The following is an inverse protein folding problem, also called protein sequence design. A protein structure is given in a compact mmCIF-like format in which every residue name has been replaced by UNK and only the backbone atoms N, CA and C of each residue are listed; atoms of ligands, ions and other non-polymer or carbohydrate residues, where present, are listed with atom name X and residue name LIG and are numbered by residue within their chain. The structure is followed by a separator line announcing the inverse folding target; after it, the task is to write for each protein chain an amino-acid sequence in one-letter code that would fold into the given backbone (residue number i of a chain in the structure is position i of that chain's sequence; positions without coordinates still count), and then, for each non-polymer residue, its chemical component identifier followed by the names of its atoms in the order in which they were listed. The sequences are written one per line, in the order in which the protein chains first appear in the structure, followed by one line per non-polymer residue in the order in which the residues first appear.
data_IF_052379438694
#
_entry.id   IF_052379438694
#
_cell.length_a   1.000
_cell.length_b   1.000
_cell.length_c   1.000
_cell.angle_alpha   90.00
_cell.angle_beta   90.00
_cell.angle_gamma   90.00
#
_symmetry.space_group_name_H-M   'P 1'
#
loop_
_entity.id
_entity.type
_entity.pdbx_description
1 polymer ?
#
# COMPACT_ATOMS: atom_id res chain seq x y z
N UNK A 1 1.93 -8.88 -7.97
CA UNK A 1 1.14 -8.87 -7.06
C UNK A 1 0.80 -10.08 -6.99
N UNK A 2 1.45 -10.23 -6.26
CA UNK A 2 1.66 -11.84 -5.23
C UNK A 2 2.16 -11.92 -4.04
N UNK A 3 2.61 -10.32 -3.51
CA UNK A 3 2.91 -10.64 -2.05
C UNK A 3 2.14 -10.23 -0.81
N UNK A 4 1.17 -9.66 -1.23
CA UNK A 4 0.15 -8.77 -0.65
C UNK A 4 -1.31 -9.64 -0.30
N UNK A 5 -1.50 -10.83 -0.83
CA UNK A 5 -2.79 -12.04 -1.34
C UNK A 5 -2.18 -12.57 0.14
N UNK A 6 -1.25 -13.44 0.73
CA UNK A 6 -1.44 -14.03 2.03
C UNK A 6 -1.64 -13.03 3.24
N UNK A 7 -1.33 -12.13 3.30
CA UNK A 7 -1.68 -11.03 3.87
C UNK A 7 -3.21 -10.98 4.05
N UNK A 8 -3.48 -10.74 3.09
CA UNK A 8 -5.56 -10.29 2.91
C UNK A 8 -5.89 -11.89 3.18
N UNK A 9 -5.66 -12.54 2.84
CA UNK A 9 -6.25 -14.05 2.76
C UNK A 9 -6.48 -14.73 4.48
N UNK A 10 -5.39 -13.81 5.31
CA UNK A 10 -5.16 -14.63 7.02
C UNK A 10 -5.88 -13.34 7.58
N UNK A 11 -6.00 -11.95 7.12
CA UNK A 11 -7.14 -11.07 7.54
C UNK A 11 -8.44 -11.55 7.41
N UNK A 12 -8.71 -11.80 5.96
CA UNK A 12 -9.48 -12.34 5.80
C UNK A 12 -10.13 -13.58 6.89
N UNK A 13 -9.84 -14.06 6.97
CA UNK A 13 -9.88 -15.79 7.95
C UNK A 13 -10.04 -15.28 9.88
N UNK A 14 -9.07 -14.61 10.21
CA UNK A 14 -9.20 -13.94 11.48
C UNK A 14 -10.83 -12.84 11.46
N UNK A 15 -10.77 -12.18 10.81
CA UNK A 15 -11.79 -10.73 10.58
C UNK A 15 -13.49 -11.45 10.43
N UNK A 16 -13.03 -12.47 9.58
CA UNK A 16 -14.34 -12.84 8.99
C UNK A 16 -15.03 -11.84 7.79
N UNK A 17 -14.41 -11.13 7.71
CA UNK A 17 -14.56 -10.05 6.64
C UNK A 17 -14.81 -10.39 5.19
N UNK A 18 -15.50 -10.83 4.14
CA UNK A 18 -15.57 -11.15 2.78
C UNK A 18 -14.52 -10.93 1.87
N UNK A 19 -13.73 -11.92 1.51
CA UNK A 19 -12.51 -11.42 0.57
C UNK A 19 -13.00 -11.16 -0.90
N UNK A 20 -12.19 -10.18 -1.36
CA UNK A 20 -12.67 -10.04 -2.74
C UNK A 20 -11.27 -9.26 -3.33
N UNK A 21 -11.32 -9.87 -4.60
CA UNK A 21 -9.80 -9.23 -5.56
C UNK A 21 -10.90 -8.31 -5.79
N UNK A 22 -10.32 -6.83 -5.66
CA UNK A 22 -10.66 -5.43 -6.08
C UNK A 22 -10.08 -5.06 -7.25
N UNK A 23 -8.76 -5.78 -7.50
CA UNK A 23 -7.61 -5.15 -8.77
C UNK A 23 -7.53 -6.40 -9.20
N UNK A 24 -7.64 -6.31 -10.75
CA UNK A 24 -7.26 -7.25 -11.67
C UNK A 24 -5.45 -6.95 -12.09
N UNK A 25 -5.15 -7.73 -11.97
CA UNK A 25 -3.45 -8.09 -12.76
C UNK A 25 -3.19 -7.88 -13.98
N UNK A 26 -2.96 -7.22 -14.86
CA UNK A 26 -2.59 -7.24 -16.04
C UNK A 26 -1.19 -8.14 -16.40
N UNK A 27 -1.29 -9.23 -16.22
CA UNK A 27 0.12 -9.76 -16.65
C UNK A 27 0.77 -10.05 -17.91
N UNK A 28 0.57 -9.54 -19.01
CA UNK A 28 0.93 -8.86 -19.80
C UNK A 28 1.21 -6.99 -20.17
N UNK A 29 1.46 -6.67 -19.29
CA UNK A 29 1.76 -5.36 -18.67
C UNK A 29 3.38 -5.51 -19.43
N UNK A 30 3.75 -4.74 -20.09
CA UNK A 30 5.08 -4.46 -20.74
C UNK A 30 5.59 -3.91 -19.10
N UNK A 31 6.77 -3.80 -19.45
CA UNK A 31 8.54 -3.21 -18.70
C UNK A 31 8.45 -1.84 -18.85
N UNK A 32 7.88 -0.96 -17.93
CA UNK A 32 7.90 0.39 -17.74
C UNK A 32 9.05 1.01 -18.42
N UNK A 33 10.07 0.60 -18.85
CA UNK A 33 11.71 1.03 -19.11
C UNK A 33 11.81 1.25 -21.05
N UNK A 34 10.33 0.79 -21.78
CA UNK A 34 10.21 1.13 -23.24
C UNK A 34 10.00 2.55 -23.39
N UNK A 35 9.47 3.25 -23.25
CA UNK A 35 8.60 4.71 -22.93
C UNK A 35 9.35 5.72 -23.13
N UNK A 36 9.33 6.79 -23.85
CA UNK A 36 10.23 7.67 -24.19
C UNK A 36 10.20 8.64 -23.18
N UNK A 37 8.61 9.00 -22.95
CA UNK A 37 8.20 10.16 -22.02
C UNK A 37 7.77 9.66 -20.55
N UNK A 38 7.54 10.63 -19.76
CA UNK A 38 7.51 10.82 -18.64
C UNK A 38 5.98 9.86 -18.30
N UNK A 39 4.96 10.93 -18.66
CA UNK A 39 3.88 10.80 -18.78
C UNK A 39 3.50 9.27 -19.74
N UNK A 40 4.13 8.44 -20.89
CA UNK A 40 3.96 7.34 -20.84
C UNK A 40 4.05 6.42 -19.94
N UNK A 41 5.03 6.68 -19.25
CA UNK A 41 5.44 5.29 -18.15
C UNK A 41 4.38 5.77 -17.21
N UNK A 42 4.05 6.75 -16.73
CA UNK A 42 3.10 6.76 -15.59
C UNK A 42 1.71 6.04 -15.91
N UNK A 43 1.05 6.43 -17.19
CA UNK A 43 0.12 5.85 -18.25
C UNK A 43 0.27 4.30 -18.28
N UNK A 44 1.60 3.92 -18.46
CA UNK A 44 1.85 2.04 -18.25
C UNK A 44 1.80 1.74 -16.78
N UNK A 45 2.21 2.82 -16.36
CA UNK A 45 2.23 2.34 -15.02
C UNK A 45 1.11 1.87 -14.09
N UNK A 46 -0.35 2.91 -14.47
CA UNK A 46 -1.72 2.65 -14.38
C UNK A 46 -2.13 1.22 -15.44
N UNK A 47 -1.63 1.13 -16.84
CA UNK A 47 -2.05 -0.10 -17.05
C UNK A 47 -1.39 -1.84 -16.36
N UNK A 48 -1.20 -1.72 -15.00
CA UNK A 48 -0.55 -2.93 -14.56
C UNK A 48 -1.60 -3.37 -13.42
N UNK A 49 -2.72 -2.64 -12.91
CA UNK A 49 -3.43 -2.47 -11.96
C UNK A 49 -4.70 -1.78 -12.79
N UNK A 50 -6.26 -2.74 -12.39
CA UNK A 50 -7.46 -1.93 -12.86
C UNK A 50 -8.18 -2.32 -11.92
N UNK A 51 -9.00 -1.32 -11.62
CA UNK A 51 -9.75 -1.44 -10.58
C UNK A 51 -10.86 -2.63 -11.29
N UNK A 52 -11.88 -3.38 -10.57
CA UNK A 52 -13.11 -3.96 -10.42
C UNK A 52 -13.98 -3.24 -10.27
N UNK A 53 -14.94 -2.01 -11.13
CA UNK A 53 -15.24 -1.29 -9.84
C UNK A 53 -16.88 -2.09 -9.73
N UNK A 54 -17.37 -3.11 -10.03
CA UNK A 54 -18.42 -3.90 -9.70
C UNK A 54 -18.09 -4.72 -8.06
N UNK A 55 -17.19 -4.72 -8.01
CA UNK A 55 -16.17 -5.00 -6.51
C UNK A 55 -16.20 -3.90 -5.70
N UNK A 56 -15.93 -2.82 -6.09
CA UNK A 56 -15.45 -1.69 -5.32
C UNK A 56 -17.12 -0.72 -4.57
N UNK A 57 -17.95 -0.16 -5.60
CA UNK A 57 -18.60 0.51 -5.81
C UNK A 57 -19.62 -0.02 -4.30
N UNK A 58 -19.86 1.29 -3.61
CA UNK A 58 -20.44 1.35 -2.59
C UNK A 58 -20.14 0.84 -1.33
N UNK A 59 -18.84 0.22 -1.75
CA UNK A 59 -18.42 -0.83 -0.37
C UNK A 59 -17.46 -0.04 0.60
N UNK A 60 -17.05 -0.16 1.63
CA UNK A 60 -16.39 -0.40 2.67
C UNK A 60 -15.55 -1.17 2.10
N UNK A 61 -13.69 -0.86 1.79
CA UNK A 61 -12.67 -1.88 2.05
C UNK A 61 -11.51 -1.81 2.83
N UNK A 62 -11.10 -2.95 3.12
CA UNK A 62 -10.18 -3.17 4.10
C UNK A 62 -8.41 -3.73 2.97
N UNK A 63 -8.02 -2.70 2.86
CA UNK A 63 -6.97 -3.05 1.78
C UNK A 63 -5.79 -3.19 2.41
N UNK A 64 -5.44 -4.34 2.08
CA UNK A 64 -4.26 -5.22 2.91
C UNK A 64 -3.13 -5.15 1.75
N UNK A 65 -1.34 -4.25 2.49
CA UNK A 65 -0.40 -4.45 1.63
C UNK A 65 0.75 -5.00 2.54
N UNK A 66 2.06 -5.31 2.15
CA UNK A 66 2.82 -5.61 2.87
C UNK A 66 3.98 -4.73 3.27
N UNK A 67 4.06 -3.90 2.61
CA UNK A 67 5.05 -2.20 2.79
C UNK A 67 4.51 -1.20 2.43
N UNK A 68 4.68 0.12 3.25
CA UNK A 68 5.28 1.76 3.03
C UNK A 68 6.17 2.09 2.79
N UNK A 69 6.79 2.04 1.60
CA UNK A 69 8.10 2.84 1.75
C UNK A 69 8.12 3.96 1.07
N UNK A 70 8.08 4.49 0.16
CA UNK A 70 7.74 6.03 -0.56
C UNK A 70 6.03 6.51 -0.33
N UNK A 71 5.11 5.71 -0.03
CA UNK A 71 3.66 5.92 -0.01
C UNK A 71 3.05 6.63 -1.54
N UNK A 72 3.79 5.97 -2.54
CA UNK A 72 3.04 6.70 -3.68
C UNK A 72 2.23 5.75 -4.00
N UNK A 73 2.68 4.30 -4.58
CA UNK A 73 1.73 3.08 -4.58
C UNK A 73 0.54 3.10 -3.84
N UNK A 74 0.48 2.73 -2.58
CA UNK A 74 -0.85 2.99 -1.79
C UNK A 74 -1.47 4.01 -1.55
N UNK A 75 -1.57 5.24 -1.98
CA UNK A 75 -2.35 6.42 -2.54
C UNK A 75 -2.72 6.19 -3.79
N UNK A 76 -2.04 5.71 -4.57
CA UNK A 76 -2.64 5.76 -6.00
C UNK A 76 -3.60 4.67 -6.24
N UNK A 77 -3.40 3.25 -5.05
CA UNK A 77 -4.26 1.89 -5.32
C UNK A 77 -5.65 2.97 -4.31
N UNK A 78 -5.53 3.30 -3.18
CA UNK A 78 -6.75 4.48 -2.63
C UNK A 78 -7.07 5.29 -3.24
N UNK A 79 -6.90 6.02 -4.09
CA UNK A 79 -7.49 6.93 -4.83
C UNK A 79 -8.23 6.59 -5.94
N UNK A 80 -7.45 5.15 -6.47
CA UNK A 80 -8.51 4.77 -7.95
C UNK A 80 -9.57 3.89 -6.76
N UNK A 81 -9.32 3.09 -5.88
CA UNK A 81 -10.69 2.42 -5.17
C UNK A 81 -11.59 3.70 -4.74
N UNK A 82 -11.29 4.74 -4.22
CA UNK A 82 -12.02 5.82 -4.06
C UNK A 82 -13.04 6.47 -4.94
N UNK A 83 -11.98 6.50 -5.98
CA UNK A 83 -12.69 6.96 -7.72
C UNK A 83 -13.80 5.99 -8.27
N UNK A 84 -13.23 4.69 -7.87
CA UNK A 84 -14.37 3.44 -8.51
C UNK A 84 -15.64 3.53 -7.27
N UNK A 85 -15.73 4.41 -6.40
CA UNK A 85 -16.75 4.61 -5.79
C UNK A 85 -16.85 4.25 -4.19
N UNK A 86 -15.67 3.78 -3.91
CA UNK A 86 -15.87 3.32 -2.63
C UNK A 86 -16.08 3.97 -1.85
N UNK A 87 -16.59 3.54 -0.60
CA UNK A 87 -17.43 4.01 0.82
C UNK A 87 -16.12 4.94 1.40
N UNK A 88 -15.55 3.79 1.94
CA UNK A 88 -13.74 3.86 2.96
C UNK A 88 -13.17 3.41 2.27
N UNK A 89 -12.34 3.87 2.70
CA UNK A 89 -10.95 2.92 2.13
C UNK A 89 -9.95 2.56 3.38
N UNK A 90 -10.02 1.35 4.18
CA UNK A 90 -8.77 1.53 5.69
C UNK A 90 -7.62 0.77 4.99
N UNK A 91 -6.14 0.69 5.24
CA UNK A 91 -5.66 0.52 5.18
C UNK A 91 -5.17 -0.87 5.93
N UNK A 92 -4.29 -1.85 5.77
CA UNK A 92 -3.60 -2.69 6.49
C UNK A 92 -2.31 -2.87 6.11
N UNK A 93 -1.29 -2.69 6.87
CA UNK A 93 0.22 -3.26 6.17
C UNK A 93 0.51 -3.87 7.00
N UNK A 94 1.22 -5.03 6.33
CA UNK A 94 2.03 -6.27 7.21
C UNK A 94 3.16 -5.63 7.69
N UNK A 95 3.93 -4.77 7.68
CA UNK A 95 5.26 -4.62 8.11
C UNK A 95 5.09 -3.26 9.27
N UNK A 96 5.95 -2.89 10.07
CA UNK A 96 6.43 -2.03 10.60
C UNK A 96 6.51 -0.69 9.81
N UNK A 97 6.56 0.46 9.86
CA UNK A 97 6.92 1.55 9.35
C UNK A 97 8.19 1.80 8.94
N UNK A 98 8.73 1.87 7.62
CA UNK A 98 10.36 1.81 7.14
C UNK A 98 11.34 3.28 7.53
N UNK A 99 11.72 2.77 8.87
CA UNK A 99 12.54 3.89 9.12
C UNK A 99 13.72 4.36 8.97
N UNK A 100 14.70 3.15 8.31
CA UNK A 100 15.64 2.87 7.92
C UNK A 100 15.85 2.49 6.51
N UNK A 101 17.09 3.07 5.62
CA UNK A 101 17.60 2.44 3.97
C UNK A 101 18.07 1.47 4.33
N UNK A 102 18.09 0.51 3.52
CA UNK A 102 19.10 -0.89 3.41
C UNK A 102 19.98 -0.50 3.02
N UNK A 103 20.77 -0.49 3.75
CA UNK A 103 22.54 -0.63 3.41
C UNK A 103 23.09 -1.66 2.56
N UNK A 104 22.64 -3.01 2.54
CA UNK A 104 22.62 -4.12 1.75
C UNK A 104 21.85 -4.15 0.72
N UNK A 105 21.86 -3.42 -0.18
CA UNK A 105 21.50 -3.06 -1.95
C UNK A 105 20.00 -3.30 -2.21
N UNK A 106 19.01 -3.06 -0.99
CA UNK A 106 17.51 -3.26 -1.76
C UNK A 106 17.15 -1.94 -2.03
N UNK A 107 16.20 -1.81 -2.91
CA UNK A 107 16.04 -0.73 -3.37
C UNK A 107 15.49 0.93 -2.73
N UNK A 108 16.05 0.98 -1.43
CA UNK A 108 15.58 2.05 -0.68
C UNK A 108 16.79 2.63 -0.41
N UNK A 109 17.55 3.57 -0.78
CA UNK A 109 18.61 4.45 -0.92
C UNK A 109 18.70 5.06 -0.22
N UNK A 110 17.74 6.22 0.46
CA UNK A 110 18.26 7.40 1.26
C UNK A 110 16.52 7.50 2.34
N UNK A 111 17.06 8.38 3.52
CA UNK A 111 16.17 8.83 4.36
C UNK A 111 14.85 9.76 3.93
N UNK A 112 15.16 10.19 3.47
CA UNK A 112 14.32 11.01 2.19
C UNK A 112 13.05 10.30 1.21
N UNK A 113 13.70 9.35 0.67
CA UNK A 113 12.94 8.24 0.11
C UNK A 113 11.74 7.72 1.17
N UNK A 114 11.77 7.59 2.29
CA UNK A 114 10.75 7.19 3.26
C UNK A 114 9.38 7.63 3.83
N UNK A 115 8.04 7.19 3.87
CA UNK A 115 7.28 7.97 3.89
C UNK A 115 7.46 8.31 5.17
N UNK A 116 7.57 7.32 6.57
CA UNK A 116 7.45 7.29 7.48
C UNK A 116 8.46 8.12 8.47
N UNK A 117 9.68 8.50 7.57
CA UNK A 117 10.24 9.42 8.40
C UNK A 117 9.79 11.33 8.23
N UNK A 118 8.65 11.16 7.33
CA UNK A 118 8.03 12.35 6.87
C UNK A 118 7.13 13.09 8.00
N UNK A 119 6.42 11.99 8.75
CA UNK A 119 5.53 11.94 10.25
C UNK A 119 6.13 11.22 11.16
N UNK A 120 7.15 11.13 11.07
CA UNK A 120 8.15 10.63 12.51
C UNK A 120 9.74 11.04 12.12
N UNK A 121 9.71 11.84 13.14
CA UNK A 121 10.95 12.43 12.83
C UNK A 121 12.08 11.89 14.20
N UNK A 122 11.85 11.72 14.88
CA UNK A 122 12.50 11.28 16.02
C UNK A 122 11.76 9.86 16.63
N UNK A 123 12.79 9.02 17.55
CA UNK A 123 12.46 7.65 17.89
C UNK A 123 12.95 6.66 16.69
N UNK A 124 13.49 5.46 17.37
CA UNK A 124 13.41 4.25 17.16
C UNK A 124 11.90 3.52 17.20
N UNK A 125 11.36 2.60 16.73
CA UNK A 125 10.72 2.13 16.38
C UNK A 125 11.10 0.04 17.43
N UNK A 126 11.75 0.38 18.36
CA UNK A 126 13.08 -1.08 18.67
C UNK A 126 11.57 -1.92 19.23
N UNK A 127 10.42 -1.93 19.84
CA UNK A 127 9.80 -2.54 20.72
C UNK A 127 8.31 -2.68 19.33
N UNK A 128 7.91 -3.73 20.37
CA UNK A 128 6.08 -4.46 20.26
C UNK A 128 5.37 -3.19 20.35
N UNK A 129 5.62 -3.26 21.94
CA UNK A 129 5.30 -1.69 22.50
C UNK A 129 5.31 -0.53 21.83
N UNK A 130 6.36 -0.02 21.86
CA UNK A 130 6.36 1.43 20.89
C UNK A 130 5.51 1.47 19.51
N UNK A 131 5.08 0.31 18.78
CA UNK A 131 4.45 0.21 17.38
C UNK A 131 3.19 0.09 18.44
N UNK A 132 2.85 -0.36 19.13
CA UNK A 132 1.62 -0.43 19.46
C UNK A 132 0.84 1.16 20.06
N UNK A 133 1.93 1.74 21.06
CA UNK A 133 1.95 3.22 21.38
C UNK A 133 1.29 3.89 20.09
N UNK A 134 2.55 3.55 19.40
CA UNK A 134 1.94 4.65 17.79
C UNK A 134 0.56 4.55 17.58
N UNK A 135 0.82 3.16 16.92
CA UNK A 135 -1.05 2.48 17.02
C UNK A 135 -1.61 3.43 16.81
N UNK A 136 -2.05 2.92 18.57
CA UNK A 136 -2.88 3.65 19.71
C UNK A 136 -3.09 5.08 19.20
N UNK A 137 -1.70 6.31 19.23
CA UNK A 137 -1.88 7.74 18.91
C UNK A 137 -1.92 8.07 17.38
N UNK A 138 -2.23 7.16 16.44
CA UNK A 138 -2.36 7.49 15.22
C UNK A 138 -3.94 6.95 15.24
N UNK A 139 -4.70 5.90 15.66
CA UNK A 139 -5.94 5.86 16.05
C UNK A 139 -6.71 6.81 16.42
N UNK A 140 -6.50 7.01 17.92
CA UNK A 140 -6.73 8.66 18.21
C UNK A 140 -6.68 9.69 17.10
N UNK A 141 -6.30 10.17 15.91
CA UNK A 141 -5.76 10.95 15.16
C UNK A 141 -7.04 10.71 14.32
N UNK A 142 -7.97 10.05 14.07
CA UNK A 142 -8.77 9.08 12.47
C UNK A 142 -10.06 9.29 13.26
#
# INVERSE_FOLDING_TARGET
MGASIGHALGYHLYSRLPYQEVFLYNRYADRSYTQATQVAREKMAKRKLSVLHYAVQGKSIVLCDDSIVRGTQILNKVNDLKKAGARAVHVRVACPPLMYPCDFGISTRTYAELMARKYLYQGDIDSLAALRELEAWVAAQI
#
